data_IF_843446764226
#
_entry.id   IF_843446764226
#
_cell.length_a   1.000
_cell.length_b   1.000
_cell.length_c   1.000
_cell.angle_alpha   90.00
_cell.angle_beta   90.00
_cell.angle_gamma   90.00
#
_symmetry.space_group_name_H-M   'P 1'
#
loop_
_entity.id
_entity.type
_entity.pdbx_description
1 polymer ?
#
# COMPACT_ATOMS: atom_id res chain seq x y z
N UNK A 1 18.11 36.41 -14.08
CA UNK A 1 18.83 35.60 -13.06
C UNK A 1 17.24 34.68 -12.75
N UNK A 2 17.09 33.73 -13.50
CA UNK A 2 15.62 32.60 -13.02
C UNK A 2 15.64 31.92 -11.39
N UNK A 3 14.77 32.28 -11.07
CA UNK A 3 14.75 31.32 -9.49
C UNK A 3 14.07 30.25 -10.01
N UNK A 4 15.32 28.95 -10.15
CA UNK A 4 14.85 27.48 -10.12
C UNK A 4 14.61 27.05 -8.50
N UNK A 5 12.94 27.28 -8.38
CA UNK A 5 12.86 26.10 -7.19
C UNK A 5 12.13 25.03 -7.27
N UNK A 6 13.21 24.28 -7.29
CA UNK A 6 13.40 22.68 -7.75
C UNK A 6 12.43 22.07 -6.11
N UNK A 7 11.33 22.08 -6.38
CA UNK A 7 10.42 21.44 -5.12
C UNK A 7 10.71 19.68 -4.73
N UNK A 8 12.21 19.57 -4.41
CA UNK A 8 12.12 17.65 -4.51
C UNK A 8 11.05 17.62 -3.26
N UNK A 9 9.73 16.87 -3.68
CA UNK A 9 8.79 16.27 -3.09
C UNK A 9 9.49 14.76 -2.89
N UNK A 10 10.03 15.35 -1.37
CA UNK A 10 11.15 14.06 -0.99
C UNK A 10 10.23 12.85 -1.03
N UNK A 11 10.39 11.70 -1.10
CA UNK A 11 9.87 10.36 -1.29
C UNK A 11 9.36 9.57 0.44
N UNK A 12 10.29 10.33 1.31
CA UNK A 12 9.63 10.20 2.65
C UNK A 12 8.86 11.00 3.27
N UNK A 13 8.13 12.32 2.63
CA UNK A 13 7.00 12.86 2.27
C UNK A 13 5.69 12.04 2.10
N UNK A 14 6.08 11.87 0.75
CA UNK A 14 4.96 10.62 0.04
C UNK A 14 4.74 9.05 1.24
N UNK A 15 5.82 8.84 1.55
CA UNK A 15 5.57 7.52 2.99
C UNK A 15 5.24 8.06 4.29
N UNK A 16 5.22 9.23 4.77
CA UNK A 16 4.80 9.83 5.62
C UNK A 16 3.03 10.09 4.99
N UNK A 17 3.25 10.85 4.28
CA UNK A 17 1.35 10.95 3.81
C UNK A 17 0.67 9.44 3.72
N UNK A 18 1.06 8.77 3.38
CA UNK A 18 0.46 7.32 3.03
C UNK A 18 0.22 6.41 4.26
N UNK A 19 1.06 6.77 5.31
CA UNK A 19 1.08 5.61 6.47
C UNK A 19 0.09 6.47 7.64
N UNK A 20 0.12 8.35 7.60
CA UNK A 20 -0.43 8.73 8.71
C UNK A 20 -2.21 8.83 7.85
N UNK A 21 -2.07 8.50 6.78
CA UNK A 21 -3.58 8.05 6.03
C UNK A 21 -3.91 7.13 6.24
N UNK A 22 -3.40 6.03 5.57
CA UNK A 22 -3.79 4.62 6.66
C UNK A 22 -4.21 4.34 7.48
N UNK A 23 -3.94 5.12 8.65
CA UNK A 23 -3.81 5.14 10.23
C UNK A 23 -5.37 6.25 10.10
N UNK A 24 -5.44 7.04 9.58
CA UNK A 24 -6.96 8.08 9.93
C UNK A 24 -8.21 6.88 9.36
N UNK A 25 -7.68 6.06 7.95
CA UNK A 25 -8.91 5.51 7.94
C UNK A 25 -8.63 3.77 8.39
N UNK A 26 -8.34 3.49 8.67
CA UNK A 26 -8.62 2.26 9.40
C UNK A 26 -8.59 1.91 10.74
N UNK A 27 -8.54 3.26 11.54
CA UNK A 27 -8.21 2.68 13.06
C UNK A 27 -9.91 3.12 13.69
N UNK A 28 -11.00 3.68 13.01
CA UNK A 28 -12.08 3.72 13.51
C UNK A 28 -13.17 2.39 13.66
N UNK A 29 -13.41 1.51 14.50
CA UNK A 29 -14.79 0.63 14.11
C UNK A 29 -15.81 2.07 14.62
N UNK A 30 -16.88 2.09 13.55
CA UNK A 30 -17.94 2.33 13.80
C UNK A 30 -18.93 1.93 14.82
N UNK A 31 -18.77 2.71 15.97
CA UNK A 31 -19.37 2.52 17.34
C UNK A 31 -20.74 3.15 16.37
N UNK A 32 -21.61 2.19 16.07
CA UNK A 32 -23.21 2.44 15.74
C UNK A 32 -24.02 2.52 16.49
N UNK A 33 -24.30 3.29 17.04
CA UNK A 33 -25.38 3.53 18.09
C UNK A 33 -26.90 2.82 18.10
N UNK A 34 -27.11 1.86 17.69
CA UNK A 34 -27.88 0.72 17.43
C UNK A 34 -27.69 -0.06 18.89
N UNK A 35 -29.21 -0.11 19.31
CA UNK A 35 -29.50 -0.73 20.87
C UNK A 35 -29.11 -2.30 21.40
N UNK A 36 -27.47 -2.47 20.58
CA UNK A 36 -27.37 -4.19 20.71
C UNK A 36 -26.19 -4.03 20.20
N UNK A 37 -24.92 -3.48 20.70
CA UNK A 37 -23.41 -4.14 20.98
C UNK A 37 -23.26 -4.08 18.82
N UNK A 38 -23.97 -3.82 17.55
CA UNK A 38 -24.17 -4.12 16.63
C UNK A 38 -22.73 -3.49 15.62
N UNK A 39 -22.22 -4.17 15.52
CA UNK A 39 -21.20 -3.71 14.36
C UNK A 39 -21.76 -2.99 13.14
N UNK A 40 -21.92 -1.62 12.56
CA UNK A 40 -21.76 -0.83 11.43
C UNK A 40 -21.34 -0.96 10.54
N UNK A 41 -21.55 -2.06 9.55
CA UNK A 41 -20.28 -1.20 8.18
C UNK A 41 -20.46 -1.00 7.50
N UNK A 42 -19.31 0.23 7.35
CA UNK A 42 -20.04 1.08 6.40
C UNK A 42 -19.40 0.78 5.00
N UNK A 43 -19.97 0.22 4.14
CA UNK A 43 -20.10 0.09 2.61
C UNK A 43 -18.94 0.31 2.14
N UNK A 44 -19.11 2.21 1.52
CA UNK A 44 -18.72 3.22 1.24
C UNK A 44 -17.07 3.58 1.68
N UNK A 45 -17.12 3.32 2.77
CA UNK A 45 -15.42 3.76 3.45
C UNK A 45 -14.75 2.14 3.14
N UNK A 46 -15.21 0.98 2.94
CA UNK A 46 -14.69 -0.35 2.78
C UNK A 46 -14.01 -0.30 0.99
N UNK A 47 -15.30 0.15 0.28
CA UNK A 47 -14.96 0.50 -0.97
C UNK A 47 -13.86 1.15 -1.59
N UNK A 48 -13.97 2.53 -1.01
CA UNK A 48 -12.92 4.02 -0.81
C UNK A 48 -11.72 3.29 -0.16
N UNK A 49 -11.88 2.22 0.69
CA UNK A 49 -10.53 1.95 1.25
C UNK A 49 -9.92 0.70 -0.13
N UNK A 50 -10.63 0.22 -0.30
CA UNK A 50 -10.32 -1.12 -1.43
C UNK A 50 -9.63 -0.61 -2.70
N UNK A 51 -10.37 0.71 -3.30
CA UNK A 51 -9.73 1.79 -4.21
C UNK A 51 -8.66 1.97 -4.12
N UNK A 52 -8.20 2.42 -2.71
CA UNK A 52 -6.80 3.00 -2.70
C UNK A 52 -5.81 1.82 -2.55
N UNK A 53 -5.99 0.82 -1.20
CA UNK A 53 -4.77 -0.54 -1.30
C UNK A 53 -5.03 -0.94 -2.79
N UNK A 54 -5.50 -0.78 -3.67
CA UNK A 54 -6.01 -1.15 -5.27
C UNK A 54 -4.62 -0.06 -6.26
N UNK A 55 -4.78 1.34 -5.61
CA UNK A 55 -3.70 2.36 -6.31
C UNK A 55 -2.65 2.45 -5.78
N UNK A 56 -2.10 2.16 -4.40
CA UNK A 56 -0.86 1.85 -3.32
C UNK A 56 -0.27 0.79 -4.04
N UNK A 57 -1.07 -0.77 -4.30
CA UNK A 57 -0.20 -1.94 -5.19
C UNK A 57 -0.17 -1.34 -6.45
N UNK A 58 -0.62 -0.87 -7.54
CA UNK A 58 -0.38 -0.60 -8.77
C UNK A 58 0.77 0.27 -8.71
N UNK A 59 0.70 1.26 -7.63
CA UNK A 59 2.45 2.63 -8.00
C UNK A 59 3.66 1.40 -7.29
N UNK A 60 3.25 0.92 -6.37
CA UNK A 60 4.53 -0.13 -6.06
C UNK A 60 4.87 -1.01 -7.20
N UNK A 61 4.37 -1.46 -7.71
CA UNK A 61 4.55 -2.63 -9.04
C UNK A 61 5.21 -1.67 -10.19
N UNK A 62 4.31 -0.68 -10.37
CA UNK A 62 4.90 0.36 -11.17
C UNK A 62 6.56 0.55 -10.88
N UNK A 63 6.98 1.17 -9.89
CA UNK A 63 8.07 1.46 -9.08
C UNK A 63 9.21 0.32 -9.45
N UNK A 64 8.23 -0.97 -8.92
CA UNK A 64 9.35 -1.99 -9.19
C UNK A 64 9.75 -2.41 -10.41
N UNK A 65 8.73 -2.33 -11.27
CA UNK A 65 9.25 -2.94 -13.19
C UNK A 65 10.21 -1.28 -13.86
N UNK A 66 10.08 -0.32 -12.97
CA UNK A 66 10.53 0.78 -13.46
C UNK A 66 12.03 1.18 -12.72
N UNK A 67 12.33 0.52 -11.83
CA UNK A 67 13.47 -0.06 -11.07
C UNK A 67 14.02 -0.49 -11.92
N UNK A 68 14.49 -0.56 -12.95
CA UNK A 68 15.62 -1.55 -14.01
C UNK A 68 17.02 -1.49 -12.64
N UNK A 69 16.88 -2.81 -12.05
CA UNK A 69 17.45 -2.96 -10.70
C UNK A 69 18.49 -2.40 -10.48
N UNK A 70 19.02 -1.92 -9.40
CA UNK A 70 19.37 -0.42 -8.89
C UNK A 70 21.17 -1.02 -9.21
N UNK A 71 21.76 -0.48 -10.11
CA UNK A 71 22.98 -1.15 -11.10
C UNK A 71 23.88 -0.14 -9.78
N UNK A 72 24.88 -0.40 -9.56
CA UNK A 72 26.02 -0.84 -8.39
C UNK A 72 27.37 -0.85 -9.30
N UNK A 73 27.78 0.00 -9.87
CA UNK A 73 29.31 0.13 -11.05
C UNK A 73 29.90 0.65 -9.72
N UNK A 74 31.01 -0.19 -9.31
CA UNK A 74 32.25 0.05 -9.18
C UNK A 74 33.33 1.21 -9.09
N UNK A 75 33.24 2.06 -8.37
CA UNK A 75 33.83 3.45 -8.80
C UNK A 75 34.93 3.01 -8.85
N UNK A 76 35.62 1.99 -8.89
CA UNK A 76 37.66 1.47 -9.16
C UNK A 76 37.37 0.29 -9.06
N UNK A 77 38.53 -0.44 -10.08
CA UNK A 77 39.06 -1.74 -9.89
C UNK A 77 39.76 -2.59 -8.49
N UNK A 78 39.93 -1.62 -7.78
CA UNK A 78 40.23 -2.10 -6.39
C UNK A 78 39.45 -3.09 -5.87
N UNK A 79 39.66 -3.75 -5.11
CA UNK A 79 39.12 -5.23 -4.03
C UNK A 79 38.05 -4.18 -3.35
N UNK A 80 38.48 -2.92 -2.73
CA UNK A 80 36.81 -2.56 -1.84
C UNK A 80 36.53 -2.12 -2.47
N UNK A 81 36.62 -1.37 -4.01
CA UNK A 81 35.48 -0.55 -4.56
C UNK A 81 34.37 -1.92 -5.40
N UNK A 82 34.92 -2.75 -6.27
CA UNK A 82 34.40 -4.17 -6.62
C UNK A 82 33.34 -5.06 -5.34
N UNK A 83 34.24 -5.25 -3.96
CA UNK A 83 33.27 -5.67 -3.05
C UNK A 83 31.94 -4.92 -2.19
N UNK A 84 31.85 -3.34 -2.53
CA UNK A 84 31.00 -2.28 -2.26
C UNK A 84 29.91 -2.34 -3.50
N UNK A 85 30.18 -2.49 -4.86
CA UNK A 85 29.76 -2.97 -6.22
C UNK A 85 28.72 -4.21 -5.79
N UNK A 86 29.26 -4.99 -5.42
CA UNK A 86 28.64 -6.64 -4.90
C UNK A 86 27.39 -6.51 -3.88
N UNK A 87 28.36 -5.79 -2.82
CA UNK A 87 27.07 -5.68 -1.25
C UNK A 87 25.82 -4.98 -2.03
N UNK A 88 26.40 -3.42 -2.88
CA UNK A 88 25.43 -2.87 -3.16
C UNK A 88 24.36 -3.45 -4.16
N UNK A 89 24.60 -4.51 -4.73
CA UNK A 89 23.71 -4.92 -5.76
C UNK A 89 22.70 -6.16 -5.17
N UNK A 90 23.50 -6.47 -3.73
CA UNK A 90 22.75 -7.78 -3.08
C UNK A 90 21.82 -6.93 -2.38
N UNK A 91 22.07 -5.69 -1.64
CA UNK A 91 20.97 -4.81 -0.59
C UNK A 91 19.98 -4.36 -1.74
N UNK A 92 20.10 -3.92 -2.88
CA UNK A 92 19.13 -3.76 -4.18
C UNK A 92 18.15 -5.21 -4.31
N UNK A 93 18.82 -6.16 -4.71
CA UNK A 93 18.08 -7.50 -4.68
C UNK A 93 17.00 -7.77 -3.71
N UNK A 94 17.60 -7.30 -2.35
CA UNK A 94 17.13 -7.42 -1.03
C UNK A 94 16.17 -6.96 -0.88
N UNK A 95 15.54 -5.64 -1.21
CA UNK A 95 15.05 -4.07 -1.22
C UNK A 95 13.77 -4.78 -2.20
N UNK A 96 14.59 -4.98 -2.98
CA UNK A 96 12.98 -5.31 -4.55
C UNK A 96 12.36 -6.54 -3.92
N UNK A 97 13.16 -7.51 -3.49
CA UNK A 97 12.08 -8.63 -2.48
C UNK A 97 11.40 -8.47 -1.87
N UNK A 98 11.57 -7.65 -0.62
CA UNK A 98 11.08 -6.48 0.29
C UNK A 98 10.13 -6.05 -0.54
N UNK A 99 9.82 -4.75 -1.22
CA UNK A 99 8.54 -4.83 -2.08
C UNK A 99 7.28 -5.50 -2.77
N UNK A 100 8.05 -6.35 -3.43
CA UNK A 100 7.38 -7.27 -4.28
C UNK A 100 6.72 -8.18 -2.96
N UNK A 101 7.18 -8.20 -1.67
CA UNK A 101 6.25 -9.31 -0.63
C UNK A 101 5.10 -8.03 0.17
N UNK A 102 5.78 -6.76 -0.02
CA UNK A 102 4.59 -5.78 0.63
C UNK A 102 3.70 -5.57 -0.16
N UNK A 103 3.81 -5.76 -1.35
CA UNK A 103 2.75 -5.40 -2.31
C UNK A 103 1.97 -6.48 -2.43
N UNK A 104 2.32 -7.43 -2.16
CA UNK A 104 1.56 -8.60 -2.16
C UNK A 104 0.92 -9.01 -0.66
N UNK A 105 1.25 -8.70 0.42
CA UNK A 105 0.31 -8.11 1.51
C UNK A 105 -0.60 -6.85 1.72
N UNK A 106 -0.52 -6.17 1.11
CA UNK A 106 -1.35 -5.28 0.41
C UNK A 106 -2.56 -5.75 -0.30
N UNK A 107 -2.21 -7.00 -1.38
CA UNK A 107 -3.11 -7.29 -2.04
C UNK A 107 -3.60 -8.42 -1.31
N UNK A 108 -3.61 -9.66 -0.50
CA UNK A 108 -3.93 -9.88 0.25
C UNK A 108 -4.79 -9.08 0.95
N UNK A 109 -4.64 -8.10 1.54
CA UNK A 109 -5.20 -6.82 2.68
C UNK A 109 -6.55 -6.77 1.76
N UNK A 110 -6.61 -6.08 0.78
CA UNK A 110 -7.32 -5.39 -0.32
C UNK A 110 -8.61 -7.46 -0.37
N UNK A 111 -7.92 -7.44 -0.48
CA UNK A 111 -9.27 -9.04 -0.97
C UNK A 111 -9.82 -9.57 -0.08
N UNK A 112 -9.50 -9.50 0.99
CA UNK A 112 -10.13 -9.80 2.50
C UNK A 112 -10.81 -8.62 2.84
N UNK A 113 -10.55 -7.29 2.61
CA UNK A 113 -11.66 -6.92 2.30
C UNK A 113 -12.95 -7.08 2.02
N UNK A 114 -12.53 -6.98 0.53
CA UNK A 114 -13.66 -7.17 -0.65
C UNK A 114 -14.32 -8.49 -0.02
N UNK A 115 -13.97 -9.48 0.23
CA UNK A 115 -14.43 -10.76 0.40
C UNK A 115 -15.56 -10.91 1.71
N UNK A 116 -15.41 -9.25 2.62
CA UNK A 116 -15.89 -8.97 3.80
C UNK A 116 -17.24 -8.27 3.46
N UNK A 117 -16.75 -7.31 2.53
CA UNK A 117 -17.53 -6.64 1.91
C UNK A 117 -18.98 -7.20 0.96
N UNK A 118 -18.59 -8.12 0.36
CA UNK A 118 -19.83 -8.99 -0.46
C UNK A 118 -20.28 -10.06 0.23
N UNK A 119 -19.61 -10.31 1.70
CA UNK A 119 -19.91 -11.40 2.28
C UNK A 119 -21.22 -10.16 3.47
N UNK A 120 -20.96 -8.88 3.60
CA UNK A 120 -22.29 -8.21 4.31
C UNK A 120 -23.13 -7.70 3.32
N UNK A 121 -22.87 -7.61 2.17
CA UNK A 121 -23.75 -7.30 0.83
C UNK A 121 -24.62 -8.45 0.71
N UNK A 122 -24.44 -9.64 0.69
CA UNK A 122 -24.98 -10.99 0.58
C UNK A 122 -25.95 -10.85 1.58
N UNK A 123 -25.89 -10.81 3.17
CA UNK A 123 -26.33 -10.87 4.18
C UNK A 123 -27.64 -9.79 4.03
N UNK A 124 -27.54 -8.38 3.09
CA UNK A 124 -28.55 -7.38 3.90
C UNK A 124 -29.02 -7.53 2.55
N UNK A 125 -28.85 -8.44 1.33
CA UNK A 125 -29.87 -8.92 0.57
C UNK A 125 -30.85 -9.85 0.92
N UNK A 126 -30.49 -10.78 1.49
CA UNK A 126 -31.18 -11.93 2.21
C UNK A 126 -32.12 -11.61 2.88
N UNK A 127 -31.55 -10.29 4.14
CA UNK A 127 -32.37 -10.04 4.78
C UNK A 127 -33.78 -8.81 4.60
N UNK A 128 -32.83 -8.12 3.49
CA UNK A 128 -34.09 -6.86 2.40
C UNK A 128 -35.48 -8.08 2.06
N UNK A 129 -34.91 -9.02 1.65
CA UNK A 129 -35.95 -10.66 0.73
C UNK A 129 -36.87 -11.36 1.61
N UNK A 130 -36.22 -11.18 2.77
CA UNK A 130 -36.96 -11.62 4.19
C UNK A 130 -38.22 -10.59 4.24
N UNK A 131 -37.68 -9.57 4.53
CA UNK A 131 -38.81 -8.29 5.12
C UNK A 131 -39.89 -7.83 3.78
N UNK A 132 -40.02 -8.47 2.84
CA UNK A 132 -40.90 -8.17 1.05
C UNK A 132 -41.75 -9.11 1.06
#
# INVERSE_FOLDING_TARGET
MADDGGGSTDEADLGHAAVTWARSRLAAPVEGGGRAGGFVVDPERAEACIAELTRITNELRMQVVTSNGFRFDAPGNDEVSLNLAANGAEMSRRAEGFLQAWAAQIEATRDALQDQLDAYRSVETSNSGLLA
#
